data_IF_786181787597
#
_entry.id   IF_786181787597
#
_cell.length_a   1.000
_cell.length_b   1.000
_cell.length_c   1.000
_cell.angle_alpha   90.00
_cell.angle_beta   90.00
_cell.angle_gamma   90.00
#
_symmetry.space_group_name_H-M   'P 1'
#
loop_
_entity.id
_entity.type
_entity.pdbx_description
1 polymer ?
#
# COMPACT_ATOMS: atom_id res chain seq x y z
N UNK A 1 6.37 -3.11 -33.66
CA UNK A 1 7.74 -2.34 -33.08
C UNK A 1 6.87 -1.29 -31.58
N UNK A 2 7.38 -1.76 -30.70
CA UNK A 2 6.89 -0.62 -29.54
C UNK A 2 5.91 -0.15 -28.88
N UNK A 3 5.13 -1.04 -28.40
CA UNK A 3 4.18 -0.26 -26.63
C UNK A 3 3.94 -1.20 -26.21
N UNK A 4 4.44 -2.13 -25.71
CA UNK A 4 4.60 -3.28 -24.30
C UNK A 4 5.15 -3.23 -23.04
N UNK A 5 5.13 -1.96 -22.45
CA UNK A 5 6.00 -1.73 -21.33
C UNK A 5 6.08 -0.41 -20.94
N UNK A 6 5.20 0.30 -20.79
CA UNK A 6 4.68 1.62 -20.53
C UNK A 6 3.92 1.20 -19.30
N UNK A 7 4.35 1.08 -17.82
CA UNK A 7 3.74 1.53 -16.75
C UNK A 7 3.20 2.44 -16.68
N UNK A 8 1.62 2.54 -16.48
CA UNK A 8 1.10 3.59 -16.46
C UNK A 8 1.77 4.09 -15.15
N UNK A 9 1.79 5.34 -15.20
CA UNK A 9 1.91 6.47 -14.43
C UNK A 9 0.97 6.95 -13.85
N UNK A 10 0.89 6.66 -12.22
CA UNK A 10 -0.21 6.87 -11.45
C UNK A 10 -0.67 8.14 -11.28
N UNK A 11 -1.58 9.23 -11.52
CA UNK A 11 -1.61 10.22 -11.64
C UNK A 11 -2.56 10.51 -10.27
N UNK A 12 -2.52 11.57 -9.84
CA UNK A 12 -3.05 11.83 -7.84
C UNK A 12 -4.34 11.26 -8.10
N UNK A 13 -5.35 11.39 -8.65
CA UNK A 13 -6.65 11.39 -8.95
C UNK A 13 -6.83 9.36 -8.80
N UNK A 14 -5.99 8.93 -9.36
CA UNK A 14 -5.83 7.08 -8.76
C UNK A 14 -5.38 6.67 -7.95
N UNK A 15 -5.32 7.86 -6.82
CA UNK A 15 -5.21 7.96 -5.25
C UNK A 15 -6.01 7.34 -4.54
N UNK A 16 -6.28 7.07 -3.25
CA UNK A 16 -7.18 6.47 -2.69
C UNK A 16 -6.87 8.33 -1.63
N UNK A 17 -8.55 8.81 -1.67
CA UNK A 17 -8.31 10.25 -0.34
C UNK A 17 -7.89 9.70 0.72
N UNK A 18 -7.19 10.25 1.53
CA UNK A 18 -6.17 9.72 3.03
C UNK A 18 -7.56 9.36 4.16
N UNK A 19 -8.65 10.25 3.88
CA UNK A 19 -10.03 9.25 4.96
C UNK A 19 -10.59 7.99 5.07
N UNK A 20 -10.26 7.71 3.37
CA UNK A 20 -10.52 6.32 3.40
C UNK A 20 -9.50 5.02 3.46
N UNK A 21 -7.98 5.64 3.97
CA UNK A 21 -7.17 4.63 4.20
C UNK A 21 -8.18 4.25 5.61
N UNK A 22 -7.40 2.57 5.90
CA UNK A 22 -7.49 2.10 7.06
C UNK A 22 -6.50 2.39 8.07
N UNK A 23 -7.10 2.45 9.28
CA UNK A 23 -6.48 3.18 10.49
C UNK A 23 -5.47 2.14 10.73
N UNK A 24 -3.66 2.58 10.80
CA UNK A 24 -3.19 1.69 11.00
C UNK A 24 -3.26 1.08 12.26
N UNK A 25 -3.19 2.08 13.25
CA UNK A 25 -3.46 2.31 14.76
C UNK A 25 -4.30 0.63 15.21
N UNK A 26 -5.78 0.13 14.88
CA UNK A 26 -6.36 -1.37 15.06
C UNK A 26 -5.84 -2.35 13.97
N UNK A 27 -5.43 -2.31 13.25
CA UNK A 27 -4.72 -3.26 12.38
C UNK A 27 -4.03 -4.41 13.00
N UNK A 28 -4.18 -5.44 13.19
CA UNK A 28 -3.02 -6.33 13.79
C UNK A 28 -2.33 -6.92 12.77
N UNK A 29 -2.27 -7.62 11.69
CA UNK A 29 -1.87 -8.45 11.02
C UNK A 29 -1.45 -7.13 9.61
N UNK A 30 -0.93 -7.80 8.86
CA UNK A 30 -0.86 -7.33 6.77
C UNK A 30 -1.41 -8.04 6.51
N UNK A 31 -2.48 -7.27 5.23
CA UNK A 31 -3.25 -7.54 4.66
C UNK A 31 -2.54 -8.37 3.66
N UNK A 32 -1.47 -8.27 3.41
CA UNK A 32 -0.86 -9.18 1.82
C UNK A 32 -0.69 -10.81 3.00
N UNK A 33 0.59 -10.57 3.70
CA UNK A 33 1.10 -12.17 4.22
C UNK A 33 0.60 -12.28 5.55
N UNK A 34 -0.31 -11.52 5.91
CA UNK A 34 -1.22 -11.93 7.10
C UNK A 34 -0.33 -11.92 8.53
N UNK A 35 0.81 -11.23 8.57
CA UNK A 35 2.45 -11.65 9.62
C UNK A 35 1.31 -10.38 10.40
N UNK A 36 1.93 -10.77 12.06
CA UNK A 36 1.43 -9.44 12.99
C UNK A 36 2.44 -8.46 12.57
N UNK A 37 1.75 -7.41 12.78
CA UNK A 37 2.81 -6.29 13.13
C UNK A 37 3.42 -6.70 14.33
N UNK A 38 4.60 -5.43 14.64
CA UNK A 38 5.45 -6.10 15.98
C UNK A 38 6.43 -4.39 16.12
N UNK A 39 7.04 -4.01 16.87
CA UNK A 39 7.83 -3.00 16.65
C UNK A 39 8.91 -2.55 15.39
N UNK A 40 9.20 -3.77 14.94
CA UNK A 40 10.18 -4.07 13.65
C UNK A 40 9.44 -4.32 12.22
N UNK A 41 8.22 -4.26 12.55
CA UNK A 41 7.21 -4.36 11.02
C UNK A 41 6.29 -3.60 11.11
N UNK A 42 6.99 -1.68 10.47
CA UNK A 42 6.16 -0.70 9.98
C UNK A 42 5.02 -1.51 9.40
N UNK A 43 4.33 -0.19 9.55
CA UNK A 43 2.46 0.22 9.00
C UNK A 43 2.70 0.81 8.30
N UNK A 44 1.94 0.49 6.66
CA UNK A 44 1.81 1.34 5.97
C UNK A 44 0.55 1.12 4.75
N UNK A 45 -0.22 1.94 4.76
CA UNK A 45 -1.10 1.91 3.66
C UNK A 45 -1.11 2.35 2.55
N UNK A 46 -1.57 1.11 1.98
CA UNK A 46 -1.65 1.25 0.17
C UNK A 46 -2.05 2.33 -0.19
N UNK A 47 -2.03 3.76 -1.28
CA UNK A 47 -2.26 4.57 -1.42
C UNK A 47 -3.11 4.54 -2.67
N UNK A 48 -3.64 3.31 -3.01
CA UNK A 48 -4.64 3.06 -3.99
C UNK A 48 -5.83 2.12 -3.53
N UNK A 49 -5.41 1.60 -2.78
CA UNK A 49 -6.50 0.34 -1.87
C UNK A 49 -6.75 0.66 -0.36
N UNK A 50 -6.32 1.98 0.40
CA UNK A 50 -5.93 2.19 1.96
C UNK A 50 -5.76 0.88 2.21
N UNK A 51 -5.20 -0.49 2.43
CA UNK A 51 -5.06 -1.32 3.20
C UNK A 51 -3.62 -1.82 3.65
N UNK A 52 -3.85 -2.05 4.96
CA UNK A 52 -2.10 -1.55 5.90
C UNK A 52 -1.10 -2.89 5.63
N UNK A 53 -0.14 -2.49 4.89
CA UNK A 53 0.99 -3.57 4.94
C UNK A 53 1.84 -3.39 5.28
N UNK A 54 2.74 -4.29 5.80
CA UNK A 54 3.99 -4.24 6.02
C UNK A 54 5.30 -3.87 4.88
N UNK A 55 6.49 -3.09 5.40
CA UNK A 55 7.71 -2.82 4.54
C UNK A 55 8.41 -4.00 3.64
N UNK A 56 7.65 -5.59 3.72
CA UNK A 56 8.21 -6.35 2.43
C UNK A 56 7.08 -6.51 1.21
N UNK A 57 5.80 -6.15 2.03
CA UNK A 57 4.98 -6.20 0.76
C UNK A 57 4.29 -4.84 0.28
N UNK A 58 4.83 -3.31 0.81
CA UNK A 58 4.32 -2.28 0.55
C UNK A 58 5.23 -2.27 -0.44
N UNK A 59 4.64 -1.48 -1.57
CA UNK A 59 5.17 -1.10 -2.86
C UNK A 59 5.37 0.39 -2.61
N UNK A 60 6.58 1.10 -2.95
CA UNK A 60 6.50 2.77 -3.15
C UNK A 60 6.14 2.87 -4.53
N UNK A 61 5.54 3.35 -4.90
CA UNK A 61 5.14 4.60 -6.42
C UNK A 61 6.14 5.72 -6.29
N UNK A 62 6.66 5.62 -7.46
CA UNK A 62 8.16 6.80 -7.44
C UNK A 62 7.05 7.79 -7.19
#
# INVERSE_FOLDING_TARGET
MEDERRRPMLAQEDLLPIPEHIPTKDTLTCYVCMRKFSLFRHKHNCALCGEVMCSRCFYHVP
#
